data_IF_049494859939
#
_entry.id   IF_049494859939
#
_cell.length_a   1.000
_cell.length_b   1.000
_cell.length_c   1.000
_cell.angle_alpha   90.00
_cell.angle_beta   90.00
_cell.angle_gamma   90.00
#
_symmetry.space_group_name_H-M   'P 1'
#
loop_
_entity.id
_entity.type
_entity.pdbx_description
1 polymer ?
#
# COMPACT_ATOMS: atom_id res chain seq x y z
N UNK A 1 -13.35 13.32 -9.49
CA UNK A 1 -12.25 12.41 -9.24
C UNK A 1 -12.46 11.16 -8.63
N UNK A 2 -12.11 9.98 -8.65
CA UNK A 2 -12.41 9.09 -7.59
C UNK A 2 -11.06 8.74 -7.01
N UNK A 3 -11.29 8.68 -5.50
CA UNK A 3 -9.93 8.08 -5.15
C UNK A 3 -9.11 6.69 -5.56
N UNK A 4 -9.65 6.01 -6.75
CA UNK A 4 -9.35 5.17 -6.97
C UNK A 4 -8.52 5.97 -8.68
N UNK A 5 -8.96 6.66 -9.49
CA UNK A 5 -8.32 7.47 -10.78
C UNK A 5 -7.15 8.04 -9.88
N UNK A 6 -7.24 8.92 -8.86
CA UNK A 6 -6.12 9.56 -7.97
C UNK A 6 -5.11 8.18 -7.56
N UNK A 7 -5.42 7.55 -7.00
CA UNK A 7 -4.07 6.41 -6.77
C UNK A 7 -3.53 5.41 -8.37
N UNK A 8 -4.47 5.59 -8.93
CA UNK A 8 -4.06 4.91 -10.48
C UNK A 8 -3.14 6.08 -10.91
N UNK A 9 -3.33 7.75 -11.08
CA UNK A 9 -2.88 8.70 -11.62
C UNK A 9 -0.87 8.62 -11.19
N UNK A 10 -1.12 8.44 -9.64
CA UNK A 10 0.00 8.54 -8.86
C UNK A 10 0.65 7.41 -9.28
N UNK A 11 0.47 6.55 -8.66
CA UNK A 11 1.02 5.21 -9.31
C UNK A 11 1.73 5.14 -10.45
N UNK A 12 1.19 5.33 -11.60
CA UNK A 12 1.50 6.02 -13.22
C UNK A 12 3.08 6.53 -12.90
N UNK A 13 2.67 7.86 -12.33
CA UNK A 13 3.90 9.16 -12.29
C UNK A 13 4.88 8.57 -10.81
N UNK A 14 4.91 7.33 -10.79
CA UNK A 14 5.83 6.83 -9.64
C UNK A 14 7.42 6.56 -10.48
N UNK A 15 8.67 6.97 -10.40
CA UNK A 15 9.93 6.91 -10.82
C UNK A 15 10.19 5.55 -10.25
N UNK A 16 11.44 3.95 -10.33
CA UNK A 16 11.68 2.80 -10.00
C UNK A 16 11.94 3.04 -8.47
N UNK A 17 12.41 3.95 -8.38
CA UNK A 17 13.08 4.36 -6.79
C UNK A 17 11.66 4.75 -6.06
N UNK A 18 10.96 5.27 -6.37
CA UNK A 18 9.19 5.59 -5.64
C UNK A 18 9.19 4.18 -5.62
N UNK A 19 8.69 3.32 -6.46
CA UNK A 19 8.16 1.80 -6.57
C UNK A 19 8.77 0.84 -5.55
N UNK A 20 10.54 1.34 -5.70
CA UNK A 20 11.31 -0.09 -4.27
C UNK A 20 11.32 0.34 -3.36
N UNK A 21 10.72 2.01 -2.94
CA UNK A 21 10.56 2.36 -1.52
C UNK A 21 9.00 1.55 -1.14
N UNK A 22 8.32 1.74 -2.66
CA UNK A 22 6.82 0.90 -2.13
C UNK A 22 6.70 -0.19 -1.96
N UNK A 23 7.65 -1.34 -2.75
CA UNK A 23 8.07 -2.80 -2.17
C UNK A 23 8.46 -2.74 -1.25
N UNK A 24 9.19 -2.27 -0.46
CA UNK A 24 9.60 -2.21 1.07
C UNK A 24 8.59 -1.80 2.06
N UNK A 25 7.78 -1.01 1.72
CA UNK A 25 6.91 -0.61 2.64
C UNK A 25 5.98 -1.76 2.86
N UNK A 26 5.35 -2.14 1.54
CA UNK A 26 4.45 -3.05 1.40
C UNK A 26 4.89 -4.40 2.34
N UNK A 27 6.25 -4.74 1.90
CA UNK A 27 6.96 -6.04 2.54
C UNK A 27 6.89 -5.54 3.99
N UNK A 28 7.25 -4.72 5.09
CA UNK A 28 7.45 -4.50 6.18
C UNK A 28 5.77 -4.33 6.94
N UNK A 29 4.59 -3.65 5.73
CA UNK A 29 3.19 -3.66 6.71
C UNK A 29 2.65 -5.12 6.83
N UNK A 30 3.02 -6.32 5.45
CA UNK A 30 2.31 -7.66 5.21
C UNK A 30 3.27 -8.23 6.35
N UNK A 31 4.78 -8.10 6.99
CA UNK A 31 5.07 -8.48 8.12
C UNK A 31 3.75 -7.88 9.72
N UNK A 32 3.73 -6.60 9.55
CA UNK A 32 3.08 -6.09 10.96
C UNK A 32 1.58 -7.02 10.96
N UNK A 33 0.89 -7.18 9.81
CA UNK A 33 -0.27 -7.92 9.58
C UNK A 33 -0.32 -9.12 10.11
N UNK A 34 0.91 -9.93 9.55
CA UNK A 34 1.55 -11.06 9.37
C UNK A 34 1.54 -12.06 11.19
N UNK A 35 2.03 -10.65 11.59
CA UNK A 35 2.52 -10.77 13.42
C UNK A 35 1.03 -10.34 14.30
N UNK A 36 -0.06 -9.83 13.32
CA UNK A 36 -1.16 -9.61 14.55
C UNK A 36 -2.39 -10.74 14.33
N UNK A 37 -2.31 -11.15 15.42
CA UNK A 37 -3.83 -12.48 15.29
C UNK A 37 -4.83 -12.11 15.16
N UNK A 38 -5.41 -10.95 15.12
CA UNK A 38 -6.69 -10.82 15.20
C UNK A 38 -6.79 -10.41 13.05
N UNK A 39 -5.80 -10.03 12.86
CA UNK A 39 -5.17 -9.68 11.10
C UNK A 39 -5.27 -10.79 10.81
N UNK A 40 -4.39 -11.70 11.15
CA UNK A 40 -3.36 -12.91 10.49
C UNK A 40 -4.06 -13.94 10.38
N UNK A 41 -5.36 -14.04 11.04
CA UNK A 41 -6.34 -15.13 10.65
C UNK A 41 -7.39 -14.48 9.51
N UNK A 42 -7.06 -13.74 8.88
CA UNK A 42 -7.89 -12.97 7.65
C UNK A 42 -6.61 -13.10 6.43
N UNK A 43 -5.58 -13.52 6.84
CA UNK A 43 -4.71 -13.61 5.63
C UNK A 43 -4.96 -12.65 4.82
N UNK A 44 -5.16 -11.27 5.20
CA UNK A 44 -5.06 -10.01 4.68
C UNK A 44 -3.61 -9.66 4.16
N UNK A 45 -3.77 -9.48 2.63
CA UNK A 45 -2.76 -9.01 1.87
C UNK A 45 -2.71 -7.70 1.75
N UNK A 46 -1.29 -6.77 2.06
CA UNK A 46 -1.02 -5.68 1.40
C UNK A 46 -0.78 -5.31 -0.02
N UNK A 47 -1.27 -4.18 -0.56
CA UNK A 47 -0.92 -3.85 -1.96
C UNK A 47 -0.22 -2.66 -1.44
N UNK A 48 0.32 -2.05 -3.11
CA UNK A 48 0.67 -0.98 -3.36
C UNK A 48 -0.42 0.21 -3.47
N UNK A 49 -1.35 -0.60 -3.63
CA UNK A 49 -2.68 0.53 -4.09
C UNK A 49 -2.91 0.62 -2.28
N UNK A 50 -3.23 -0.48 -1.89
CA UNK A 50 -4.13 0.21 -0.45
C UNK A 50 -2.58 1.16 0.80
N UNK A 51 -1.71 1.12 0.65
CA UNK A 51 -0.47 1.81 1.08
C UNK A 51 -1.20 3.86 0.45
N UNK A 52 -0.68 3.46 -1.26
CA UNK A 52 -0.82 5.12 -1.78
C UNK A 52 -2.62 5.58 -1.55
N UNK A 53 -3.67 4.84 -1.06
CA UNK A 53 -5.05 4.80 -0.89
C UNK A 53 -5.05 5.57 0.76
N UNK A 54 -4.01 4.69 1.29
CA UNK A 54 -3.83 5.54 3.13
C UNK A 54 -3.56 6.49 2.57
N UNK A 55 -2.29 6.62 2.31
CA UNK A 55 -1.51 7.95 2.19
C UNK A 55 -2.37 9.36 1.72
N UNK A 56 -2.95 8.90 0.47
CA UNK A 56 -3.86 9.93 0.07
C UNK A 56 -4.84 10.03 0.75
N UNK A 57 -5.64 9.47 1.65
CA UNK A 57 -6.48 9.31 2.62
C UNK A 57 -5.98 10.14 3.88
N UNK A 58 -5.18 10.56 4.27
CA UNK A 58 -4.03 11.26 4.73
C UNK A 58 -4.30 12.53 4.71
N UNK A 59 -4.09 12.90 3.51
CA UNK A 59 -4.21 14.33 2.81
C UNK A 59 -5.13 15.45 3.19
#
# INVERSE_FOLDING_TARGET
MTKQDETHRVMFTLTDQAIAKLDQLVAKKQQEVNQNPDLAKYHVRVTKSNIVEDWLSKQ
#
